data_IF_374684558971
#
_entry.id   IF_374684558971
#
_cell.length_a   1.000
_cell.length_b   1.000
_cell.length_c   1.000
_cell.angle_alpha   90.00
_cell.angle_beta   90.00
_cell.angle_gamma   90.00
#
_symmetry.space_group_name_H-M   'P 1'
#
loop_
_entity.id
_entity.type
_entity.pdbx_description
1 polymer ?
#
# COMPACT_ATOMS: atom_id res chain seq x y z
N UNK A 1 12.46 -28.92 6.49
CA UNK A 1 11.41 -28.48 6.72
C UNK A 1 11.72 -28.71 8.47
N UNK A 2 10.90 -27.82 9.38
CA UNK A 2 11.57 -28.20 10.99
C UNK A 2 9.95 -27.96 11.71
N UNK A 3 9.99 -28.85 12.54
CA UNK A 3 8.46 -28.88 13.46
C UNK A 3 8.76 -27.90 14.86
N UNK A 4 8.16 -27.73 15.25
CA UNK A 4 7.54 -27.03 16.62
C UNK A 4 7.91 -27.88 17.50
N UNK A 5 9.25 -28.16 18.38
CA UNK A 5 9.16 -28.90 19.57
C UNK A 5 7.87 -28.64 20.97
N UNK A 6 6.85 -27.12 20.90
CA UNK A 6 6.42 -27.32 21.99
C UNK A 6 4.93 -27.70 21.61
N UNK A 7 4.56 -27.56 20.45
CA UNK A 7 3.08 -27.70 19.66
C UNK A 7 3.13 -28.92 18.58
N UNK A 8 3.65 -29.34 17.76
CA UNK A 8 4.17 -30.17 16.58
C UNK A 8 4.01 -29.42 15.18
N UNK A 9 3.51 -28.23 15.45
CA UNK A 9 3.25 -27.06 14.45
C UNK A 9 4.46 -26.85 13.19
N UNK A 10 4.36 -26.65 12.26
CA UNK A 10 5.67 -26.80 10.94
C UNK A 10 5.55 -25.28 11.22
N UNK A 11 6.94 -24.91 11.30
CA UNK A 11 8.04 -23.48 11.67
C UNK A 11 7.95 -23.45 10.00
N UNK A 12 8.13 -21.75 10.50
CA UNK A 12 8.03 -21.12 9.05
C UNK A 12 9.59 -20.01 8.87
N UNK A 13 10.13 -20.15 8.19
CA UNK A 13 11.34 -18.78 8.26
C UNK A 13 10.91 -17.56 7.78
N UNK A 14 11.56 -16.85 8.79
CA UNK A 14 11.09 -15.51 9.16
C UNK A 14 12.76 -14.68 8.96
N UNK A 15 12.80 -13.43 8.49
CA UNK A 15 14.31 -12.76 9.09
C UNK A 15 13.58 -11.60 9.68
N UNK A 16 14.26 -11.60 10.70
CA UNK A 16 14.22 -10.55 11.89
C UNK A 16 15.63 -9.92 12.71
N UNK A 17 15.75 -8.91 12.37
CA UNK A 17 16.98 -7.99 12.12
C UNK A 17 18.36 -8.53 11.27
N UNK A 18 17.83 -8.77 10.21
CA UNK A 18 18.76 -9.82 8.96
C UNK A 18 19.11 -11.23 9.45
N UNK A 19 18.80 -11.40 10.33
CA UNK A 19 19.14 -12.94 11.02
C UNK A 19 17.96 -13.76 10.16
N UNK A 20 18.26 -14.99 9.66
CA UNK A 20 17.36 -15.92 9.62
C UNK A 20 16.78 -16.48 10.86
N UNK A 21 15.71 -16.54 10.94
CA UNK A 21 15.02 -17.37 11.95
C UNK A 21 13.63 -18.14 11.57
N UNK A 22 13.49 -19.25 12.42
CA UNK A 22 11.92 -19.77 12.25
C UNK A 22 11.03 -20.22 13.45
N UNK A 23 10.19 -19.48 13.08
CA UNK A 23 8.90 -19.40 13.81
C UNK A 23 7.92 -19.74 13.68
N UNK A 24 7.09 -20.70 14.66
CA UNK A 24 5.94 -21.11 14.96
C UNK A 24 4.59 -20.28 14.62
N UNK A 25 3.43 -20.35 13.77
CA UNK A 25 2.63 -19.69 13.78
C UNK A 25 1.26 -19.69 15.06
N UNK A 26 1.48 -21.09 15.29
CA UNK A 26 0.60 -21.54 16.27
C UNK A 26 0.65 -20.98 18.15
N UNK A 27 2.07 -21.57 18.61
CA UNK A 27 2.36 -20.99 20.29
C UNK A 27 3.39 -19.84 20.00
N UNK A 28 4.16 -19.40 18.35
CA UNK A 28 5.13 -18.22 18.77
C UNK A 28 6.32 -18.42 19.10
N UNK A 29 6.68 -19.49 19.23
CA UNK A 29 8.06 -20.40 19.34
C UNK A 29 9.01 -19.53 18.07
N UNK A 30 9.99 -19.02 18.22
CA UNK A 30 11.42 -18.94 17.49
C UNK A 30 12.11 -19.56 17.78
N UNK A 31 13.27 -19.86 16.61
CA UNK A 31 14.51 -20.32 16.83
C UNK A 31 15.09 -19.78 15.68
N UNK A 32 16.44 -19.46 16.48
CA UNK A 32 17.48 -19.09 15.45
C UNK A 32 18.79 -19.89 14.85
N UNK A 33 18.45 -19.74 13.39
CA UNK A 33 19.23 -20.59 12.89
C UNK A 33 20.37 -20.17 11.58
N UNK A 34 21.42 -20.27 12.15
CA UNK A 34 22.16 -20.27 11.55
C UNK A 34 22.74 -19.95 10.03
N UNK A 35 22.08 -20.76 9.07
CA UNK A 35 21.75 -20.76 7.71
C UNK A 35 20.35 -20.80 7.14
N UNK A 36 20.21 -20.15 6.14
CA UNK A 36 18.92 -20.04 5.75
C UNK A 36 18.44 -21.41 4.99
N UNK A 37 16.76 -21.54 5.70
CA UNK A 37 15.93 -22.79 5.34
C UNK A 37 15.36 -23.28 4.05
N UNK A 38 16.17 -24.14 3.44
CA UNK A 38 15.96 -24.39 1.63
C UNK A 38 14.75 -23.58 1.39
N UNK A 39 13.51 -23.65 1.95
CA UNK A 39 12.00 -24.05 1.80
C UNK A 39 11.62 -22.58 2.16
N UNK A 40 10.74 -22.42 0.97
CA UNK A 40 9.94 -20.67 1.37
C UNK A 40 8.28 -20.66 1.27
N UNK A 41 8.35 -19.85 1.82
CA UNK A 41 6.80 -19.62 2.15
C UNK A 41 5.91 -19.13 0.71
N UNK A 42 5.27 -19.86 0.08
CA UNK A 42 4.50 -18.88 -1.21
C UNK A 42 2.91 -18.87 -0.39
N UNK A 43 2.49 -18.38 -0.70
CA UNK A 43 1.08 -17.46 -1.12
C UNK A 43 0.54 -17.41 -2.20
N UNK A 44 -0.44 -18.02 -2.70
CA UNK A 44 -1.59 -17.91 -3.80
C UNK A 44 -2.21 -17.46 -3.82
N UNK A 45 -2.56 -15.63 -3.86
CA UNK A 45 -3.65 -15.24 -3.52
C UNK A 45 -4.78 -15.13 -4.82
N UNK A 46 -6.05 -15.54 -4.68
CA UNK A 46 -6.69 -15.62 -6.14
C UNK A 46 -7.79 -14.43 -5.90
N UNK A 47 -7.45 -13.66 -6.98
CA UNK A 47 -8.14 -12.41 -7.12
C UNK A 47 -9.93 -12.89 -7.88
N UNK A 48 -10.95 -11.92 -7.04
CA UNK A 48 -12.06 -12.16 -7.77
C UNK A 48 -12.84 -11.03 -8.62
N UNK A 49 -13.08 -11.73 -9.75
CA UNK A 49 -13.90 -10.08 -10.28
C UNK A 49 -14.03 -9.36 -9.92
N UNK A 50 -15.01 -9.31 -8.06
CA UNK A 50 -15.83 -8.28 -7.52
C UNK A 50 -14.42 -7.43 -7.04
N UNK A 51 -13.21 -7.30 -7.27
CA UNK A 51 -11.72 -6.94 -6.33
C UNK A 51 -11.54 -5.66 -8.02
N UNK A 52 -12.41 -5.94 -8.74
CA UNK A 52 -11.64 -4.69 -10.02
C UNK A 52 -12.48 -3.87 -10.02
N UNK A 53 -11.63 -2.28 -9.95
CA UNK A 53 -12.29 -1.38 -9.97
C UNK A 53 -12.49 -0.88 -11.95
N UNK A 54 -14.25 -0.83 -11.61
CA UNK A 54 -14.92 -0.47 -13.29
C UNK A 54 -14.32 0.97 -13.73
N UNK A 55 -13.87 1.49 -14.52
CA UNK A 55 -13.75 2.79 -15.04
C UNK A 55 -14.72 2.93 -15.75
N UNK A 56 -16.08 3.97 -15.38
CA UNK A 56 -17.45 4.06 -16.06
C UNK A 56 -16.38 5.24 -16.74
N UNK A 57 -16.68 5.79 -17.92
CA UNK A 57 -16.16 7.01 -19.07
C UNK A 57 -17.80 7.28 -18.78
N UNK A 58 -17.94 8.04 -17.63
CA UNK A 58 -19.23 9.13 -18.06
C UNK A 58 -18.72 10.50 -19.02
N UNK A 59 -19.58 11.12 -19.34
CA UNK A 59 -19.32 12.37 -20.00
C UNK A 59 -19.19 13.09 -18.81
N UNK A 60 -17.78 13.54 -18.45
CA UNK A 60 -17.17 14.19 -17.56
C UNK A 60 -17.63 15.66 -17.55
N UNK A 61 -18.79 15.97 -17.00
CA UNK A 61 -19.14 16.81 -16.75
C UNK A 61 -18.25 18.23 -15.89
N UNK A 62 -17.36 18.80 -16.56
CA UNK A 62 -16.47 19.41 -16.36
C UNK A 62 -14.93 19.49 -16.97
N UNK A 63 -15.07 19.36 -17.80
CA UNK A 63 -13.92 20.37 -19.06
C UNK A 63 -14.18 20.53 -19.93
N UNK A 64 -15.75 21.78 -20.06
CA UNK A 64 -16.06 22.78 -20.94
C UNK A 64 -14.11 24.01 -20.53
N UNK A 65 -13.23 23.34 -21.80
CA UNK A 65 -12.64 24.37 -22.56
C UNK A 65 -12.77 25.70 -22.33
N UNK A 66 -12.23 26.54 -20.53
CA UNK A 66 -12.38 27.73 -20.60
C UNK A 66 -11.09 28.61 -21.37
N UNK A 67 -11.20 29.39 -22.18
CA UNK A 67 -10.68 30.56 -22.70
C UNK A 67 -9.06 31.41 -21.71
N UNK A 68 -7.92 31.29 -22.55
CA UNK A 68 -7.10 31.36 -21.80
C UNK A 68 -6.98 33.38 -21.46
N UNK A 69 -8.39 33.74 -21.91
CA UNK A 69 -8.62 35.48 -21.02
C UNK A 69 -9.46 35.08 -19.81
N UNK A 70 -10.64 34.21 -20.12
CA UNK A 70 -11.06 33.39 -18.39
C UNK A 70 -10.13 32.96 -17.58
N UNK A 71 -9.21 32.07 -18.08
CA UNK A 71 -8.83 31.48 -16.88
C UNK A 71 -7.71 32.86 -16.56
N UNK A 72 -7.59 34.04 -17.13
CA UNK A 72 -6.35 35.57 -16.51
C UNK A 72 -7.16 35.89 -16.33
N UNK A 73 -8.39 35.97 -16.65
CA UNK A 73 -9.53 37.05 -14.84
C UNK A 73 -9.77 35.88 -13.88
N UNK A 74 -9.60 34.83 -13.72
CA UNK A 74 -10.00 34.07 -12.35
C UNK A 74 -9.01 34.43 -11.64
N UNK A 75 -7.74 34.42 -12.42
CA UNK A 75 -6.28 33.58 -12.01
C UNK A 75 -6.44 35.57 -11.18
N UNK A 76 -6.80 36.69 -11.68
CA UNK A 76 -6.48 38.08 -11.23
C UNK A 76 -7.43 37.88 -9.77
N UNK A 77 -8.74 37.30 -10.14
CA UNK A 77 -9.68 37.89 -8.76
C UNK A 77 -8.90 37.46 -7.88
N UNK A 78 -8.37 36.20 -8.17
CA UNK A 78 -7.68 35.16 -6.68
C UNK A 78 -6.89 36.05 -6.19
N UNK A 79 -5.69 36.62 -6.97
CA UNK A 79 -4.87 36.98 -6.28
C UNK A 79 -4.62 38.24 -5.90
N UNK A 80 -5.81 38.65 -6.36
CA UNK A 80 -6.73 40.60 -5.41
C UNK A 80 -7.71 40.33 -4.35
N UNK A 81 -8.21 39.22 -3.91
CA UNK A 81 -8.76 38.27 -2.65
C UNK A 81 -7.48 38.51 -1.85
N UNK A 82 -6.68 37.54 -2.17
CA UNK A 82 -5.45 37.60 -1.10
C UNK A 82 -4.99 38.69 -0.77
N UNK A 83 -4.40 39.40 -1.62
CA UNK A 83 -3.16 40.74 -1.47
C UNK A 83 -4.60 42.00 -1.02
N UNK A 84 -6.12 41.95 -0.23
CA UNK A 84 -6.93 42.20 -0.11
C UNK A 84 -7.20 41.47 1.53
N UNK A 85 -6.96 40.59 1.84
CA UNK A 85 -7.27 39.62 2.92
C UNK A 85 -5.69 39.58 3.99
N UNK A 86 -4.25 40.38 3.14
CA UNK A 86 -3.14 40.50 3.83
C UNK A 86 -3.46 41.79 3.83
N UNK A 87 -3.81 42.60 3.62
CA UNK A 87 -3.44 44.36 3.99
C UNK A 87 -4.94 44.49 4.92
N UNK A 88 -5.55 43.85 5.25
CA UNK A 88 -6.63 43.81 7.19
C UNK A 88 -5.69 43.33 8.39
#
# INVERSE_FOLDING_TARGET
MEFCEKCGALMIPEKKDGKPVLRCRECGYEKKVGRSPQYKVEYRIKHSPKEKIVVVEGDSQRNEEISEDERRERRKAILEFYDSEDSD
#
